data_IF_990491450243
#
_entry.id   IF_990491450243
#
_cell.length_a   1.000
_cell.length_b   1.000
_cell.length_c   1.000
_cell.angle_alpha   90.00
_cell.angle_beta   90.00
_cell.angle_gamma   90.00
#
_symmetry.space_group_name_H-M   'P 1'
#
loop_
_entity.id
_entity.type
_entity.pdbx_description
1 polymer ?
#
# COMPACT_ATOMS: atom_id res chain seq x y z
N UNK A 1 2.07 -45.11 12.02
CA UNK A 1 2.24 -44.05 12.89
C UNK A 1 1.73 -42.91 12.29
N UNK A 2 1.29 -41.89 13.14
CA UNK A 2 1.34 -40.81 12.78
C UNK A 2 2.32 -40.28 13.64
N UNK A 3 3.43 -39.29 12.83
CA UNK A 3 4.59 -38.96 13.54
C UNK A 3 4.02 -37.82 14.15
N UNK A 4 3.88 -37.64 15.52
CA UNK A 4 3.33 -36.49 16.77
C UNK A 4 4.09 -35.16 15.82
N UNK A 5 2.58 -34.42 15.95
CA UNK A 5 3.13 -33.26 15.64
C UNK A 5 3.35 -32.03 16.16
N UNK A 6 4.89 -31.38 15.57
CA UNK A 6 5.28 -30.15 16.57
C UNK A 6 4.51 -29.14 16.06
N UNK A 7 4.18 -28.51 17.45
CA UNK A 7 3.53 -26.88 17.19
C UNK A 7 4.84 -26.26 16.95
N UNK A 8 4.51 -25.46 16.78
CA UNK A 8 5.72 -24.20 15.95
C UNK A 8 4.97 -22.73 16.11
N UNK A 9 5.74 -21.64 16.63
CA UNK A 9 5.30 -20.30 16.54
C UNK A 9 4.55 -20.12 15.13
N UNK A 10 3.69 -19.58 14.42
CA UNK A 10 3.62 -18.80 13.43
C UNK A 10 4.49 -18.08 12.80
N UNK A 11 4.86 -18.02 11.82
CA UNK A 11 6.39 -17.86 11.18
C UNK A 11 6.09 -15.76 10.89
N UNK A 12 4.06 -15.34 10.59
CA UNK A 12 4.32 -14.27 10.26
C UNK A 12 4.44 -13.25 11.88
N UNK A 13 4.55 -13.43 12.88
CA UNK A 13 4.54 -13.00 14.22
C UNK A 13 6.05 -12.62 14.08
N UNK A 14 6.76 -11.03 14.05
CA UNK A 14 8.11 -10.90 14.25
C UNK A 14 9.05 -10.86 14.74
N UNK A 15 9.02 -11.40 15.30
CA UNK A 15 10.08 -12.26 16.15
C UNK A 15 10.31 -13.52 15.43
N UNK A 16 9.33 -14.36 15.61
CA UNK A 16 9.26 -15.97 14.61
C UNK A 16 9.99 -15.46 13.35
N UNK A 17 9.03 -14.35 12.37
CA UNK A 17 9.90 -13.96 11.08
C UNK A 17 11.59 -13.70 11.21
N UNK A 18 11.96 -13.31 11.82
CA UNK A 18 13.19 -12.43 11.89
C UNK A 18 14.41 -13.53 11.74
N UNK A 19 14.23 -14.24 13.34
CA UNK A 19 14.66 -15.33 14.35
C UNK A 19 14.74 -16.54 12.70
N UNK A 20 13.89 -16.94 12.13
CA UNK A 20 13.92 -18.15 11.29
C UNK A 20 14.52 -17.61 9.91
N UNK A 21 13.91 -16.33 9.51
CA UNK A 21 14.80 -15.72 8.23
C UNK A 21 16.00 -15.34 7.61
N UNK A 22 16.19 -14.82 8.81
CA UNK A 22 17.87 -13.85 8.64
C UNK A 22 18.30 -15.24 8.75
N UNK A 23 18.07 -16.47 9.51
CA UNK A 23 19.45 -17.65 9.40
C UNK A 23 19.16 -18.51 8.06
N UNK A 24 18.05 -18.29 7.58
CA UNK A 24 17.51 -18.88 6.16
C UNK A 24 17.34 -18.17 4.88
N UNK A 25 17.34 -17.18 4.42
CA UNK A 25 17.50 -16.06 3.43
C UNK A 25 17.17 -17.23 2.49
N UNK A 26 17.95 -17.70 1.97
CA UNK A 26 17.32 -18.10 0.81
C UNK A 26 16.00 -19.32 0.58
N UNK A 27 15.79 -19.60 1.74
CA UNK A 27 14.23 -20.24 1.80
C UNK A 27 13.12 -19.28 1.97
N UNK A 28 13.41 -18.12 2.69
CA UNK A 28 12.35 -17.00 2.44
C UNK A 28 11.91 -16.34 1.07
N UNK A 29 13.44 -16.07 0.64
CA UNK A 29 13.48 -15.89 -0.74
C UNK A 29 12.96 -16.92 -1.84
N UNK A 30 12.43 -18.19 -1.75
CA UNK A 30 12.56 -19.04 -2.45
C UNK A 30 11.06 -18.86 -2.39
N UNK A 31 10.33 -19.14 -1.11
CA UNK A 31 9.22 -19.08 -0.80
C UNK A 31 8.21 -17.57 -1.58
N UNK A 32 8.84 -16.37 -1.23
CA UNK A 32 8.39 -15.78 -1.65
C UNK A 32 8.41 -15.81 -3.04
N UNK A 33 9.48 -15.75 -3.85
CA UNK A 33 10.06 -15.84 -5.73
C UNK A 33 8.01 -16.61 -5.98
N UNK A 34 7.97 -17.90 -5.59
CA UNK A 34 6.62 -19.04 -6.17
C UNK A 34 5.22 -17.70 -6.03
N UNK A 35 5.35 -17.02 -4.97
CA UNK A 35 4.50 -16.14 -4.69
C UNK A 35 4.11 -15.05 -5.27
N UNK A 36 4.94 -15.08 -5.47
CA UNK A 36 4.94 -13.03 -6.65
C UNK A 36 5.56 -13.22 -8.15
N UNK A 37 5.83 -14.67 -8.24
CA UNK A 37 6.46 -14.91 -9.86
C UNK A 37 7.39 -14.12 -10.34
N UNK A 38 8.18 -14.50 -9.17
CA UNK A 38 9.85 -13.88 -9.23
C UNK A 38 10.85 -14.97 -9.69
N UNK A 39 11.49 -15.12 -11.19
CA UNK A 39 12.12 -16.03 -11.34
C UNK A 39 13.80 -15.90 -10.32
N UNK A 40 13.50 -16.88 -9.58
CA UNK A 40 14.87 -17.13 -8.48
C UNK A 40 14.92 -18.91 -9.01
N UNK A 41 16.44 -18.75 -8.55
CA UNK A 41 16.91 -20.83 -8.62
C UNK A 41 17.86 -20.63 -7.39
N UNK A 42 17.60 -21.12 -6.37
CA UNK A 42 18.16 -21.51 -5.25
C UNK A 42 19.71 -22.17 -5.31
N UNK A 43 20.00 -22.82 -6.64
CA UNK A 43 21.29 -23.63 -7.06
C UNK A 43 22.28 -22.30 -7.50
N UNK A 44 20.95 -21.54 -7.92
CA UNK A 44 22.42 -20.52 -9.08
C UNK A 44 22.53 -19.05 -8.60
N UNK A 45 21.01 -18.37 -7.98
CA UNK A 45 21.27 -17.39 -7.72
C UNK A 45 21.60 -17.23 -5.70
N UNK A 46 22.04 -15.52 -5.87
CA UNK A 46 22.86 -15.43 -4.41
C UNK A 46 21.84 -14.56 -3.85
N UNK A 47 21.68 -14.64 -2.63
CA UNK A 47 21.01 -14.24 -1.76
C UNK A 47 21.91 -13.45 -1.04
N UNK A 48 21.62 -12.36 -0.30
CA UNK A 48 22.21 -11.74 0.61
C UNK A 48 21.62 -10.68 1.55
N UNK A 49 21.22 -10.61 2.60
CA UNK A 49 20.51 -10.06 3.79
C UNK A 49 20.83 -8.52 3.70
N UNK A 50 20.50 -7.58 3.78
CA UNK A 50 20.93 -6.08 3.81
C UNK A 50 19.85 -5.37 4.68
N UNK A 51 20.27 -5.51 5.96
CA UNK A 51 19.69 -4.90 7.23
C UNK A 51 20.59 -3.66 7.33
N UNK A 52 20.16 -2.77 5.69
CA UNK A 52 20.88 -1.12 6.32
C UNK A 52 19.53 -0.55 7.12
N UNK A 53 19.79 -0.31 8.58
CA UNK A 53 18.86 0.73 9.48
C UNK A 53 18.93 2.49 8.04
N UNK A 54 18.04 2.31 7.48
CA UNK A 54 17.85 3.45 6.73
C UNK A 54 17.51 5.04 7.69
N UNK A 55 18.41 5.50 7.62
CA UNK A 55 19.13 7.15 7.76
C UNK A 55 18.17 7.91 8.72
N UNK A 56 18.03 8.16 9.83
CA UNK A 56 17.09 9.07 10.53
C UNK A 56 17.68 10.61 9.81
N UNK A 57 16.70 11.09 8.76
CA UNK A 57 17.50 12.71 8.30
C UNK A 57 17.51 13.74 9.47
N UNK A 58 16.99 13.33 10.64
CA UNK A 58 16.83 14.09 11.81
C UNK A 58 17.23 13.60 12.95
N UNK A 59 18.05 13.63 14.08
CA UNK A 59 18.40 13.27 15.40
C UNK A 59 17.11 13.00 15.90
N UNK A 60 15.90 12.92 15.97
CA UNK A 60 14.69 12.82 16.40
C UNK A 60 13.90 12.13 15.53
N UNK A 61 13.92 11.74 14.27
CA UNK A 61 13.25 10.85 13.90
C UNK A 61 13.38 9.45 14.11
N UNK A 62 12.67 8.52 14.20
CA UNK A 62 12.62 7.56 14.31
C UNK A 62 12.88 6.75 12.89
N UNK A 63 14.61 5.94 13.18
CA UNK A 63 14.73 5.02 12.30
C UNK A 63 13.45 4.19 11.87
N UNK A 64 13.69 4.03 10.22
CA UNK A 64 13.32 2.52 9.88
C UNK A 64 13.74 1.91 9.48
N UNK A 65 13.57 0.67 10.16
CA UNK A 65 13.72 -0.78 10.12
C UNK A 65 12.77 -1.71 9.21
N UNK A 66 13.15 -1.96 8.13
CA UNK A 66 12.47 -3.37 7.48
C UNK A 66 12.74 -4.73 7.84
N UNK A 67 11.91 -5.15 8.02
CA UNK A 67 11.65 -6.56 8.80
C UNK A 67 12.91 -7.36 7.77
N UNK A 68 12.67 -7.46 6.65
CA UNK A 68 13.86 -8.57 5.75
C UNK A 68 13.72 -7.42 4.70
N UNK A 69 15.49 -7.08 4.39
CA UNK A 69 15.92 -6.63 3.23
C UNK A 69 16.61 -8.15 2.27
N UNK A 70 16.31 -8.57 1.29
CA UNK A 70 16.69 -9.18 0.41
C UNK A 70 17.82 -8.62 -0.84
N UNK A 71 18.72 -8.71 -1.07
CA UNK A 71 19.49 -8.52 -2.42
C UNK A 71 19.77 -9.95 -3.16
N UNK A 72 19.07 -9.64 -4.51
CA UNK A 72 19.08 -10.83 -5.28
C UNK A 72 20.43 -10.48 -6.34
N UNK A 73 21.39 -11.24 -6.09
CA UNK A 73 22.74 -11.33 -7.40
C UNK A 73 23.50 -9.91 -7.16
N UNK A 74 23.45 -9.57 -6.43
CA UNK A 74 23.95 -8.05 -5.99
C UNK A 74 23.33 -7.15 -6.84
N UNK A 75 22.14 -7.43 -7.29
CA UNK A 75 21.37 -6.52 -8.16
C UNK A 75 19.78 -5.96 -7.83
N UNK A 76 19.11 -6.99 -7.64
CA UNK A 76 17.57 -7.00 -7.42
C UNK A 76 17.44 -6.60 -5.82
N UNK A 77 16.54 -5.84 -5.32
CA UNK A 77 16.04 -5.74 -3.96
C UNK A 77 14.62 -6.12 -3.39
N UNK A 78 14.23 -6.84 -2.81
CA UNK A 78 12.94 -7.50 -2.26
C UNK A 78 13.09 -7.27 -0.71
N UNK A 79 12.36 -6.22 -0.18
CA UNK A 79 11.77 -6.01 0.80
C UNK A 79 10.92 -6.64 1.11
N UNK A 80 10.72 -7.10 2.53
CA UNK A 80 9.65 -8.04 2.92
C UNK A 80 8.85 -7.46 4.68
N UNK A 81 7.72 -7.29 3.85
CA UNK A 81 7.62 -6.76 5.75
C UNK A 81 6.61 -7.87 6.46
N UNK A 82 6.50 -7.94 7.75
CA UNK A 82 5.39 -9.37 8.20
C UNK A 82 4.90 -8.10 9.12
N UNK A 83 3.23 -7.80 9.11
CA UNK A 83 1.80 -7.24 9.51
C UNK A 83 1.01 -7.95 9.92
N UNK A 84 0.72 -7.99 11.46
CA UNK A 84 -0.07 -8.47 12.46
C UNK A 84 -1.15 -7.40 12.91
N UNK A 85 -2.54 -7.37 12.53
CA UNK A 85 -3.37 -6.50 12.59
C UNK A 85 -3.59 -5.66 11.53
N UNK A 86 -4.03 -4.51 11.59
CA UNK A 86 -4.96 -3.64 10.30
C UNK A 86 -4.06 -3.23 9.56
N UNK A 87 -3.62 -3.18 8.57
CA UNK A 87 -3.05 -2.67 7.11
C UNK A 87 -2.99 -1.26 7.09
N UNK A 88 -2.56 -0.13 7.72
CA UNK A 88 -3.05 1.41 7.42
C UNK A 88 -2.12 1.93 6.36
N UNK A 89 -3.10 2.80 5.71
CA UNK A 89 -2.11 3.36 4.25
C UNK A 89 -0.93 4.37 5.19
N UNK A 90 -0.59 4.68 6.35
CA UNK A 90 0.35 5.18 6.60
C UNK A 90 1.75 4.09 6.33
N UNK A 91 1.21 3.05 6.85
CA UNK A 91 2.36 2.14 6.98
C UNK A 91 2.61 1.88 5.44
N UNK A 92 2.19 1.94 4.37
CA UNK A 92 2.06 1.66 3.47
C UNK A 92 3.07 2.79 2.81
N UNK A 93 2.25 4.04 2.85
CA UNK A 93 2.88 5.48 2.42
C UNK A 93 4.59 5.36 2.88
N UNK A 94 4.82 5.13 4.06
CA UNK A 94 5.98 4.68 5.19
C UNK A 94 7.00 3.98 4.26
N UNK A 95 6.44 2.89 3.96
CA UNK A 95 7.14 1.68 3.31
C UNK A 95 7.51 1.98 1.75
N UNK A 96 6.31 2.34 1.16
CA UNK A 96 6.85 2.81 -0.34
C UNK A 96 7.88 3.96 -0.22
N UNK A 97 8.26 5.10 0.95
CA UNK A 97 9.11 6.12 0.96
C UNK A 97 10.48 5.36 0.98
N UNK A 98 10.55 4.39 1.83
CA UNK A 98 11.21 3.25 2.42
C UNK A 98 12.23 3.37 0.82
N UNK A 99 11.40 2.35 0.56
CA UNK A 99 12.04 1.20 -0.26
C UNK A 99 12.31 2.25 -1.50
N UNK A 100 11.46 3.47 -1.77
CA UNK A 100 11.86 4.12 -2.87
C UNK A 100 13.67 4.73 -2.98
N UNK A 101 14.15 4.94 -2.03
CA UNK A 101 15.07 5.86 -1.33
C UNK A 101 15.79 4.31 -1.14
N UNK A 102 15.92 3.23 -0.65
CA UNK A 102 16.53 1.91 -0.82
C UNK A 102 16.97 1.44 -2.41
N UNK A 103 16.07 1.49 -3.20
CA UNK A 103 16.28 1.30 -4.98
C UNK A 103 17.39 2.62 -5.01
N UNK A 104 16.84 4.01 -4.70
CA UNK A 104 17.94 5.19 -4.97
C UNK A 104 19.43 4.76 -4.63
N UNK A 105 19.55 4.98 -3.57
CA UNK A 105 21.24 4.21 -3.13
C UNK A 105 21.53 3.31 -3.47
N UNK A 106 20.88 1.81 -3.73
CA UNK A 106 21.16 1.15 -4.31
C UNK A 106 22.07 1.58 -6.12
N UNK A 107 21.08 1.96 -6.73
CA UNK A 107 21.45 2.39 -7.95
C UNK A 107 22.84 3.31 -8.19
N UNK A 108 22.86 4.23 -6.98
CA UNK A 108 23.83 5.08 -6.89
C UNK A 108 25.34 4.34 -6.69
N UNK A 109 25.01 3.33 -6.28
CA UNK A 109 26.04 2.10 -5.67
C UNK A 109 26.28 1.33 -7.10
N UNK A 110 25.51 1.07 -7.70
CA UNK A 110 25.65 -0.13 -8.86
C UNK A 110 26.29 1.01 -10.27
N UNK A 111 25.88 1.67 -10.05
CA UNK A 111 26.62 3.25 -10.94
C UNK A 111 28.24 3.92 -10.38
N UNK A 112 28.75 3.33 -9.36
CA UNK A 112 30.01 3.55 -9.13
C UNK A 112 30.74 2.56 -9.25
N UNK A 113 29.89 1.18 -8.99
CA UNK A 113 30.78 0.04 -9.27
C UNK A 113 31.19 -0.06 -10.76
N UNK A 114 30.20 0.17 -11.66
CA UNK A 114 30.22 0.24 -13.35
C UNK A 114 31.03 1.30 -13.74
N UNK A 115 31.39 2.56 -13.23
CA UNK A 115 31.95 3.58 -13.76
C UNK A 115 33.31 3.12 -13.27
N UNK A 116 33.60 2.31 -12.17
CA UNK A 116 35.19 2.20 -11.19
C UNK A 116 35.46 0.99 -12.70
N UNK A 117 34.94 0.24 -12.82
CA UNK A 117 35.22 -1.12 -14.15
C UNK A 117 35.72 -0.65 -15.16
N UNK A 118 34.90 -0.11 -15.71
CA UNK A 118 34.79 0.55 -16.87
C UNK A 118 36.07 1.70 -17.46
N UNK A 119 36.59 2.14 -16.12
CA UNK A 119 38.11 2.96 -15.80
C UNK A 119 39.00 2.36 -15.75
N UNK A 120 39.16 1.11 -14.99
CA UNK A 120 39.84 -0.16 -15.23
C UNK A 120 40.63 -0.96 -16.23
N UNK A 121 39.36 -1.33 -17.21
CA UNK A 121 39.85 -1.33 -18.84
C UNK A 121 40.08 -0.72 -19.55
N UNK A 122 40.29 0.80 -19.18
CA UNK A 122 40.62 1.70 -20.85
C UNK A 122 42.04 1.90 -20.84
N UNK A 123 42.06 1.37 -19.77
CA UNK A 123 44.28 1.72 -19.34
C UNK A 123 45.25 0.98 -20.39
N UNK A 124 44.63 0.68 -21.34
CA UNK A 124 45.06 -0.21 -22.85
C UNK A 124 44.63 0.61 -23.98
N UNK A 125 45.06 1.60 -24.92
CA UNK A 125 44.79 1.97 -26.19
C UNK A 125 44.39 2.91 -26.33
N UNK A 126 44.51 4.41 -26.49
CA UNK A 126 44.23 5.36 -26.96
C UNK A 126 43.57 5.28 -28.43
N UNK A 127 42.50 4.78 -28.56
CA UNK A 127 42.09 5.15 -29.96
C UNK A 127 40.44 5.86 -30.27
N UNK A 128 40.63 7.17 -30.57
CA UNK A 128 40.01 8.01 -30.81
C UNK A 128 39.26 8.12 -31.99
N UNK A 129 37.84 7.55 -31.82
CA UNK A 129 36.69 8.28 -32.76
C UNK A 129 35.45 7.70 -32.18
N UNK A 130 34.92 7.98 -32.16
CA UNK A 130 33.14 7.97 -32.42
C UNK A 130 32.23 6.50 -31.60
N UNK A 131 32.32 6.38 -30.32
CA UNK A 131 31.35 5.64 -29.85
C UNK A 131 30.90 6.11 -28.41
N UNK A 132 30.76 7.30 -28.15
CA UNK A 132 30.22 8.04 -27.07
C UNK A 132 29.03 7.56 -26.59
N UNK A 133 28.29 8.12 -28.18
CA UNK A 133 26.84 8.03 -27.79
C UNK A 133 26.13 6.91 -27.15
N UNK A 134 26.74 5.59 -27.39
CA UNK A 134 25.65 4.23 -27.94
C UNK A 134 26.19 3.84 -26.10
N UNK A 135 27.03 3.88 -24.85
CA UNK A 135 27.42 3.55 -24.19
C UNK A 135 26.38 3.99 -23.06
N UNK A 136 26.20 5.24 -22.74
CA UNK A 136 25.13 5.89 -22.05
C UNK A 136 24.09 5.24 -21.88
N UNK A 137 23.18 4.50 -23.29
CA UNK A 137 21.83 3.94 -23.41
C UNK A 137 21.35 2.65 -22.67
N UNK A 138 22.80 1.89 -22.71
CA UNK A 138 22.65 0.68 -22.24
C UNK A 138 22.76 0.71 -20.90
N UNK A 139 23.56 1.79 -19.98
CA UNK A 139 22.93 1.39 -18.76
C UNK A 139 21.83 2.06 -18.52
N UNK A 140 20.46 2.36 -18.73
CA UNK A 140 19.65 2.61 -18.80
C UNK A 140 18.78 1.26 -18.82
N UNK A 141 19.11 0.31 -19.53
CA UNK A 141 18.28 -0.72 -19.69
C UNK A 141 18.50 -1.66 -18.46
N UNK A 142 18.99 -1.91 -18.14
CA UNK A 142 19.46 -2.55 -16.62
C UNK A 142 19.62 -1.71 -15.06
N UNK A 143 18.17 -1.61 -15.08
CA UNK A 143 17.64 -0.76 -13.68
C UNK A 143 17.39 -1.71 -12.37
N UNK A 144 17.78 -2.17 -11.34
CA UNK A 144 17.34 -3.33 -10.64
C UNK A 144 15.70 -3.01 -10.45
N UNK A 145 15.59 -4.33 -10.15
CA UNK A 145 13.95 -4.62 -9.63
C UNK A 145 14.30 -4.23 -7.90
N UNK A 146 13.01 -3.27 -7.76
CA UNK A 146 12.87 -3.21 -6.19
C UNK A 146 11.66 -3.83 -6.07
N UNK A 147 11.13 -4.44 -5.23
CA UNK A 147 10.05 -5.00 -4.70
C UNK A 147 9.94 -4.62 -3.35
N UNK A 148 8.76 -4.82 -3.36
CA UNK A 148 7.96 -5.10 -1.71
C UNK A 148 7.11 -6.03 -1.37
N UNK A 149 6.71 -6.56 -0.47
CA UNK A 149 5.96 -7.57 -0.31
C UNK A 149 6.03 -6.98 1.45
N UNK A 150 4.31 -7.74 1.48
CA UNK A 150 3.75 -7.52 2.69
C UNK A 150 2.79 -8.31 2.93
N UNK A 151 3.49 -9.41 3.93
CA UNK A 151 2.48 -10.03 4.43
C UNK A 151 2.14 -9.79 5.57
N UNK A 152 0.59 -9.63 5.28
CA UNK A 152 -0.79 -9.30 6.24
C UNK A 152 -1.59 -10.05 6.68
N UNK A 153 -1.62 -10.34 7.87
CA UNK A 153 -2.26 -11.15 8.91
C UNK A 153 -3.44 -10.37 9.93
N UNK A 154 -4.47 -11.00 9.70
CA UNK A 154 -5.59 -10.44 10.93
C UNK A 154 -5.96 -8.98 10.34
N UNK A 155 -5.83 -8.77 9.02
CA UNK A 155 -6.43 -7.15 8.41
C UNK A 155 -7.32 -7.62 7.37
N UNK A 156 -8.10 -6.22 8.18
CA UNK A 156 -9.98 -6.10 7.42
C UNK A 156 -9.76 -5.57 6.28
N UNK A 157 -8.39 -4.51 5.72
CA UNK A 157 -8.41 -3.54 4.78
C UNK A 157 -8.48 -4.76 3.18
N UNK A 158 -8.10 -5.63 3.17
CA UNK A 158 -8.06 -6.05 1.85
C UNK A 158 -8.61 -7.96 1.94
N UNK A 159 -10.27 -8.03 1.99
CA UNK A 159 -10.68 -8.87 2.13
C UNK A 159 -10.86 -9.79 0.90
N UNK A 160 -10.70 -8.97 0.02
CA UNK A 160 -11.13 -9.34 -1.26
C UNK A 160 -10.66 -10.52 -2.26
N UNK A 161 -9.15 -9.91 -2.27
CA UNK A 161 -8.34 -11.17 -3.09
C UNK A 161 -6.69 -11.55 -2.12
N UNK A 162 -6.10 -12.63 -1.92
CA UNK A 162 -5.37 -13.42 -1.27
C UNK A 162 -3.95 -12.65 -1.17
N UNK A 163 -3.68 -12.42 -2.98
CA UNK A 163 -2.48 -11.86 -3.50
C UNK A 163 -2.87 -10.72 -4.48
N UNK A 164 -2.34 -9.35 -4.38
CA UNK A 164 -2.09 -8.21 -5.04
C UNK A 164 -0.98 -7.46 -5.23
N UNK A 165 -0.87 -7.68 -6.95
CA UNK A 165 0.10 -6.75 -7.17
C UNK A 165 -0.77 -5.70 -7.62
N UNK A 166 0.31 -4.26 -6.86
CA UNK A 166 0.70 -2.47 -6.95
C UNK A 166 1.62 -2.38 -8.49
N UNK A 167 1.13 -1.97 -9.46
CA UNK A 167 2.28 -0.92 -9.80
C UNK A 167 1.92 0.16 -10.18
N UNK A 168 2.47 1.39 -10.28
CA UNK A 168 2.79 2.79 -11.05
C UNK A 168 2.08 2.74 -12.13
N UNK A 169 0.67 2.99 -12.79
CA UNK A 169 0.84 2.66 -13.96
C UNK A 169 -0.53 4.04 -14.64
N UNK A 170 0.51 4.42 -15.92
CA UNK A 170 -0.22 5.84 -16.35
C UNK A 170 -2.20 5.20 -16.60
N UNK A 171 -2.98 5.87 -16.30
CA UNK A 171 -4.31 5.66 -15.96
C UNK A 171 -5.32 5.85 -17.43
N UNK A 172 -4.75 6.74 -18.38
CA UNK A 172 -5.12 6.96 -19.50
C UNK A 172 -4.25 5.51 -20.69
N UNK A 173 -3.30 5.43 -20.53
CA UNK A 173 -2.64 4.32 -21.71
C UNK A 173 -2.67 2.81 -20.90
N UNK A 174 -2.77 2.91 -19.62
CA UNK A 174 -2.39 1.54 -18.99
C UNK A 174 -0.95 0.34 -19.21
N UNK A 175 -0.01 1.91 -19.11
CA UNK A 175 1.50 1.44 -18.99
C UNK A 175 1.76 1.31 -17.85
N UNK A 176 2.56 0.64 -17.26
CA UNK A 176 3.77 1.17 -16.06
C UNK A 176 4.42 1.90 -16.55
N UNK A 177 4.61 3.05 -15.33
CA UNK A 177 5.40 4.63 -15.52
C UNK A 177 6.25 3.69 -14.55
N UNK A 178 6.63 2.96 -13.96
CA UNK A 178 7.69 2.53 -13.41
C UNK A 178 7.84 1.24 -13.59
N UNK A 179 8.77 0.49 -14.66
CA UNK A 179 8.92 -0.81 -15.04
C UNK A 179 9.43 -1.94 -13.42
N UNK A 180 10.15 -1.22 -12.93
CA UNK A 180 11.22 -1.96 -11.96
C UNK A 180 11.03 -1.84 -10.54
N UNK A 181 9.42 -1.05 -10.61
CA UNK A 181 8.82 -1.11 -9.02
C UNK A 181 7.73 -1.69 -8.95
N UNK A 182 7.43 -2.56 -7.93
CA UNK A 182 6.00 -3.37 -7.29
C UNK A 182 5.94 -3.55 -6.05
N UNK A 183 5.17 -3.38 -5.29
CA UNK A 183 4.26 -3.69 -4.06
C UNK A 183 3.41 -5.04 -4.20
N UNK A 184 3.58 -5.58 -3.74
CA UNK A 184 2.99 -6.80 -3.30
C UNK A 184 2.02 -6.89 -1.99
N UNK A 185 0.96 -6.93 -2.00
CA UNK A 185 0.08 -7.47 -0.66
C UNK A 185 -0.31 -8.62 -0.25
N UNK A 186 0.17 -9.43 0.57
CA UNK A 186 -0.26 -11.21 0.55
C UNK A 186 -1.08 -11.15 2.00
N UNK A 187 -2.50 -11.19 1.55
CA UNK A 187 -3.45 -11.25 2.61
C UNK A 187 -3.64 -13.15 3.09
N UNK A 188 -2.71 -13.18 4.56
CA UNK A 188 -1.69 -14.58 4.66
C UNK A 188 -3.37 -15.45 5.08
N UNK A 189 -3.97 -14.87 6.28
CA UNK A 189 -5.80 -15.27 6.28
C UNK A 189 -6.26 -16.18 5.17
N UNK A 190 -6.58 -15.15 4.04
CA UNK A 190 -7.62 -15.32 3.03
C UNK A 190 -6.48 -16.27 2.07
N UNK A 191 -5.13 -16.62 2.36
CA UNK A 191 -4.62 -17.71 1.42
C UNK A 191 -4.44 -18.54 2.36
N UNK A 192 -4.97 -18.74 3.66
CA UNK A 192 -4.86 -20.10 4.61
C UNK A 192 -6.94 -20.31 4.79
N UNK A 193 -7.86 -19.53 4.16
CA UNK A 193 -9.29 -19.93 4.31
C UNK A 193 -9.11 -20.65 2.91
N UNK A 194 -8.72 -19.63 0.81
CA UNK A 194 -8.61 -20.80 0.22
C UNK A 194 -7.44 -22.08 -0.11
N UNK A 195 -6.94 -22.22 0.84
CA UNK A 195 -6.69 -23.52 0.98
C UNK A 195 -7.20 -24.77 0.94
N UNK A 196 -8.57 -24.82 1.45
CA UNK A 196 -9.50 -25.80 1.68
C UNK A 196 -10.91 -25.87 0.89
N UNK A 197 -10.50 -24.47 0.07
CA UNK A 197 -11.86 -24.67 -0.79
C UNK A 197 -11.90 -24.39 -2.45
N UNK A 198 -11.12 -25.09 -2.64
CA UNK A 198 -10.45 -25.12 -4.25
C UNK A 198 -9.61 -25.92 -4.85
N UNK A 199 -9.71 -27.04 -5.91
CA UNK A 199 -8.85 -27.72 -6.12
C UNK A 199 -7.91 -27.32 -7.23
N UNK A 200 -7.95 -25.90 -7.89
CA UNK A 200 -7.22 -25.12 -8.38
C UNK A 200 -6.35 -24.17 -7.87
N UNK A 201 -5.72 -23.78 -6.69
CA UNK A 201 -5.43 -23.64 -5.79
C UNK A 201 -3.76 -23.11 -6.54
N UNK A 202 -3.83 -22.04 -6.53
CA UNK A 202 -2.31 -21.58 -7.34
C UNK A 202 -1.09 -21.75 -5.98
N UNK A 203 -0.14 -22.49 -5.98
CA UNK A 203 0.81 -22.35 -5.38
C UNK A 203 1.44 -20.88 -4.34
N UNK A 204 1.22 -20.04 -5.40
CA UNK A 204 1.58 -18.95 -4.53
C UNK A 204 0.38 -18.79 -3.01
N UNK A 205 -0.67 -19.49 -3.12
CA UNK A 205 -1.52 -19.05 -1.98
C UNK A 205 -1.40 -20.34 -0.89
N UNK A 206 -0.92 -21.60 -1.40
CA UNK A 206 0.15 -22.22 -0.55
C UNK A 206 0.72 -21.65 0.31
N UNK A 207 1.68 -21.07 -0.10
CA UNK A 207 2.82 -20.51 0.12
C UNK A 207 2.57 -19.21 1.07
N UNK A 208 1.38 -18.65 0.86
CA UNK A 208 1.12 -17.61 1.53
C UNK A 208 0.61 -18.26 2.75
N UNK A 209 -0.06 -19.09 2.88
CA UNK A 209 -0.44 -19.66 4.39
C UNK A 209 0.28 -19.97 5.25
N UNK A 210 1.91 -20.49 4.70
CA UNK A 210 2.76 -20.89 5.89
C UNK A 210 2.79 -20.22 7.04
N UNK A 211 2.79 -19.04 6.16
CA UNK A 211 3.37 -17.86 7.56
C UNK A 211 1.99 -17.96 8.67
N UNK A 212 0.69 -18.39 8.59
CA UNK A 212 0.18 -18.48 9.72
C UNK A 212 -0.04 -20.12 10.71
N UNK A 213 0.30 -20.66 9.85
CA UNK A 213 0.25 -22.32 10.31
C UNK A 213 1.14 -22.54 11.69
N UNK A 214 0.35 -23.31 12.53
CA UNK A 214 1.25 -23.27 14.02
C UNK A 214 1.82 -25.11 14.03
N UNK A 215 1.97 -25.46 13.21
CA UNK A 215 2.41 -27.02 12.68
C UNK A 215 3.49 -26.91 11.58
N UNK A 216 4.45 -27.90 12.62
CA UNK A 216 4.91 -28.53 11.63
C UNK A 216 5.12 -29.18 10.08
N UNK A 217 4.20 -30.63 10.46
CA UNK A 217 3.54 -30.87 9.40
C UNK A 217 2.44 -30.60 8.59
N UNK A 218 2.21 -29.55 8.82
CA UNK A 218 1.12 -28.83 8.09
C UNK A 218 2.24 -27.68 6.82
N UNK A 219 3.21 -27.33 7.61
CA UNK A 219 3.84 -26.55 6.97
C UNK A 219 5.17 -27.52 6.19
N UNK A 220 5.36 -28.25 6.75
CA UNK A 220 5.72 -29.20 5.05
C UNK A 220 4.93 -29.51 4.37
N UNK A 221 3.90 -30.33 4.54
CA UNK A 221 2.92 -30.45 3.25
C UNK A 221 2.75 -29.10 2.64
N UNK A 222 2.20 -27.68 2.87
CA UNK A 222 2.38 -26.45 1.84
C UNK A 222 3.51 -26.11 1.32
N UNK A 223 4.50 -26.15 2.06
CA UNK A 223 6.14 -26.10 1.46
C UNK A 223 5.99 -27.15 -0.23
N UNK A 224 6.14 -28.35 0.43
CA UNK A 224 6.20 -29.23 -0.80
C UNK A 224 4.87 -28.96 -1.60
N UNK A 225 3.92 -28.90 -1.81
CA UNK A 225 2.41 -28.62 -2.68
C UNK A 225 2.62 -27.50 -3.27
N UNK A 226 3.81 -26.06 -2.70
CA UNK A 226 3.73 -24.89 -3.31
C UNK A 226 5.36 -25.58 -3.96
N UNK A 227 5.63 -26.26 -4.14
CA UNK A 227 6.61 -26.50 -4.97
C UNK A 227 7.99 -26.51 -4.82
N UNK A 228 8.33 -26.21 -3.60
CA UNK A 228 9.56 -26.10 -2.95
C UNK A 228 9.93 -27.81 -2.62
N UNK A 229 11.88 -27.43 -3.20
CA UNK A 229 12.26 -29.10 -2.85
C UNK A 229 12.03 -29.42 -2.00
N UNK A 230 11.81 -30.90 -2.02
CA UNK A 230 11.61 -32.16 -0.48
C UNK A 230 12.82 -31.91 0.56
N UNK A 231 14.22 -31.57 -0.34
CA UNK A 231 15.40 -31.91 0.58
C UNK A 231 15.85 -30.18 1.37
N UNK A 232 15.58 -29.30 0.89
CA UNK A 232 15.34 -27.97 1.48
C UNK A 232 14.16 -27.70 2.46
N UNK A 233 13.02 -28.63 2.08
CA UNK A 233 11.49 -28.42 2.79
C UNK A 233 11.97 -28.57 4.29
N UNK A 234 12.72 -30.52 3.71
CA UNK A 234 13.30 -31.27 5.31
C UNK A 234 14.48 -30.74 5.97
N UNK A 235 15.24 -29.59 4.93
CA UNK A 235 16.15 -29.22 6.49
C UNK A 235 15.55 -28.02 7.15
N UNK A 236 14.51 -27.34 6.23
CA UNK A 236 14.03 -26.41 7.10
C UNK A 236 12.66 -26.59 7.99
N UNK A 237 12.59 -27.52 7.93
CA UNK A 237 11.24 -28.28 9.07
C UNK A 237 12.47 -28.93 10.39
N UNK A 238 13.46 -29.48 10.01
CA UNK A 238 14.36 -29.59 11.12
C UNK A 238 15.16 -28.07 11.65
N UNK A 239 15.19 -27.63 10.86
CA UNK A 239 16.22 -26.26 11.55
C UNK A 239 14.94 -25.25 12.53
N UNK A 240 13.56 -25.55 12.36
CA UNK A 240 12.29 -25.10 13.02
C UNK A 240 12.40 -25.99 13.73
N UNK A 241 12.23 -27.06 14.07
CA UNK A 241 12.65 -28.23 15.46
C UNK A 241 13.77 -27.29 16.15
N UNK A 242 14.92 -27.83 15.49
CA UNK A 242 15.83 -27.09 15.90
C UNK A 242 15.48 -25.57 17.18
N UNK A 243 15.16 -24.46 16.17
CA UNK A 243 15.00 -23.20 17.13
C UNK A 243 13.80 -23.47 18.21
N UNK A 244 12.71 -24.01 17.95
CA UNK A 244 12.03 -24.45 18.73
C UNK A 244 12.26 -25.12 20.22
N UNK A 245 13.34 -25.78 20.15
CA UNK A 245 14.07 -26.43 21.21
C UNK A 245 15.52 -25.34 22.07
N UNK A 246 15.59 -24.14 21.60
CA UNK A 246 16.72 -22.93 21.83
C UNK A 246 15.61 -22.02 22.96
N UNK A 247 16.12 -22.16 24.01
CA UNK A 247 15.83 -21.23 25.43
C UNK A 247 15.68 -20.12 24.73
N UNK A 248 16.94 -19.26 24.02
CA UNK A 248 17.01 -18.09 24.01
C UNK A 248 16.12 -17.57 22.78
N UNK A 249 15.67 -18.55 21.83
CA UNK A 249 14.38 -17.83 21.05
C UNK A 249 13.27 -18.12 21.59
N UNK A 250 12.92 -18.59 22.50
CA UNK A 250 11.76 -19.57 23.18
C UNK A 250 11.32 -18.05 24.19
N UNK A 251 12.68 -17.60 24.91
CA UNK A 251 12.52 -16.21 25.76
C UNK A 251 12.30 -14.74 25.04
N UNK A 252 12.78 -14.81 23.92
CA UNK A 252 12.29 -14.10 22.89
C UNK A 252 11.12 -13.83 21.93
N UNK A 253 10.84 -14.98 21.82
CA UNK A 253 9.00 -14.72 21.32
C UNK A 253 8.32 -14.35 22.66
N UNK A 254 8.73 -14.70 23.90
CA UNK A 254 7.69 -14.63 25.37
C UNK A 254 7.63 -13.24 25.84
N UNK A 255 9.02 -12.41 25.61
CA UNK A 255 9.05 -11.60 26.22
C UNK A 255 8.28 -9.75 24.99
N UNK A 256 8.46 -10.01 24.17
CA UNK A 256 8.47 -9.25 23.15
C UNK A 256 6.28 -9.14 22.75
N UNK A 257 5.76 -10.20 22.53
CA UNK A 257 5.32 -11.14 22.49
C UNK A 257 3.75 -9.91 22.84
N UNK A 258 3.93 -10.04 24.50
CA UNK A 258 2.55 -8.96 24.95
C UNK A 258 2.74 -7.49 25.02
N UNK A 259 3.58 -7.19 24.70
CA UNK A 259 3.89 -5.71 24.70
C UNK A 259 3.60 -4.88 23.32
N UNK A 260 3.86 -6.33 22.14
CA UNK A 260 3.50 -5.44 20.70
C UNK A 260 2.01 -6.18 21.05
N UNK A 261 1.31 -7.25 20.87
CA UNK A 261 0.32 -7.35 20.76
C UNK A 261 -0.84 -6.16 21.18
N UNK A 262 -0.35 -5.41 22.90
CA UNK A 262 -0.99 -4.63 23.69
C UNK A 262 -0.75 -3.01 22.68
N UNK A 263 0.13 -2.75 22.14
CA UNK A 263 0.76 -1.73 21.79
C UNK A 263 -0.50 -1.19 20.12
N UNK A 264 -0.35 -2.78 19.63
CA UNK A 264 -1.09 -2.73 18.20
C UNK A 264 -2.49 -2.83 18.82
N UNK A 265 -2.70 -3.10 19.48
CA UNK A 265 -4.35 -3.47 19.96
C UNK A 265 -4.57 -2.04 19.98
N UNK A 266 -3.62 -1.08 20.83
CA UNK A 266 -4.02 0.07 21.26
C UNK A 266 -3.64 0.95 20.61
N UNK A 267 -3.16 0.71 19.41
CA UNK A 267 -3.24 2.11 18.28
C UNK A 267 -4.14 1.21 17.28
N UNK A 268 -4.51 -0.20 16.99
CA UNK A 268 -6.02 -0.34 16.02
C UNK A 268 -7.46 0.56 16.86
N UNK A 269 -7.44 0.55 18.21
CA UNK A 269 -8.52 0.96 18.79
C UNK A 269 -8.42 2.60 18.72
N UNK A 270 -7.14 3.06 18.85
CA UNK A 270 -7.07 4.38 18.93
C UNK A 270 -7.33 5.04 17.55
N UNK A 271 -7.11 4.26 16.57
CA UNK A 271 -6.96 4.87 15.19
C UNK A 271 -8.73 4.37 14.69
N UNK A 272 -9.51 3.46 15.00
CA UNK A 272 -10.62 3.13 14.98
C UNK A 272 -11.38 4.11 15.69
N UNK A 273 -11.72 4.68 16.86
CA UNK A 273 -11.98 5.40 17.47
C UNK A 273 -11.88 7.08 17.07
N UNK A 274 -10.82 7.50 16.68
CA UNK A 274 -10.28 8.91 15.99
C UNK A 274 -11.14 8.90 14.64
N UNK A 275 -11.24 7.53 13.36
CA UNK A 275 -11.69 7.65 12.57
C UNK A 275 -13.51 7.80 12.46
N UNK A 276 -14.04 7.63 13.92
CA UNK A 276 -15.46 7.47 14.34
C UNK A 276 -15.76 8.95 14.50
N UNK A 277 -15.22 9.43 15.33
CA UNK A 277 -14.89 10.69 16.03
C UNK A 277 -14.93 11.99 14.88
N UNK A 278 -14.13 11.75 14.30
CA UNK A 278 -13.70 12.93 12.81
C UNK A 278 -14.47 12.68 12.06
N UNK A 279 -15.21 11.46 11.52
CA UNK A 279 -16.71 11.36 11.11
C UNK A 279 -17.85 11.70 11.08
N UNK A 280 -18.18 11.85 13.06
CA UNK A 280 -19.10 12.04 13.72
C UNK A 280 -19.10 13.72 13.56
N UNK A 281 -18.11 14.06 13.58
CA UNK A 281 -17.37 15.60 13.90
C UNK A 281 -17.68 16.39 12.28
N UNK A 282 -16.95 15.80 11.56
CA UNK A 282 -17.43 16.09 10.58
C UNK A 282 -18.75 15.97 9.24
N UNK A 283 -19.88 14.82 9.77
CA UNK A 283 -21.27 15.25 9.79
C UNK A 283 -21.90 16.20 10.03
N UNK A 284 -21.59 16.51 11.23
CA UNK A 284 -22.46 17.15 12.83
C UNK A 284 -22.11 19.02 11.67
N UNK A 285 -20.54 19.25 12.02
CA UNK A 285 -20.36 20.37 11.13
C UNK A 285 -20.65 20.68 10.05
N UNK A 286 -20.82 19.62 8.87
CA UNK A 286 -21.70 19.62 7.71
C UNK A 286 -23.23 19.53 7.61
N UNK A 287 -23.93 19.39 8.36
CA UNK A 287 -25.34 19.31 8.88
C UNK A 287 -25.22 20.96 8.99
N UNK A 288 -24.66 21.65 10.47
CA UNK A 288 -24.88 22.52 9.99
C UNK A 288 -24.78 23.88 9.44
N UNK A 289 -23.70 24.04 8.88
CA UNK A 289 -23.00 24.54 7.18
C UNK A 289 -24.30 24.49 6.26
N UNK A 290 -25.06 23.24 6.11
CA UNK A 290 -25.93 23.11 5.11
C UNK A 290 -27.12 23.75 5.78
N UNK A 291 -27.73 23.79 6.64
CA UNK A 291 -28.80 24.32 7.18
C UNK A 291 -28.42 25.77 7.21
N UNK A 292 -27.40 26.29 7.65
CA UNK A 292 -27.24 27.61 7.61
C UNK A 292 -27.23 27.90 5.87
N UNK A 293 -26.63 27.31 5.59
CA UNK A 293 -27.04 27.92 4.05
C UNK A 293 -28.34 27.76 3.29
N UNK A 294 -28.82 27.05 3.59
CA UNK A 294 -29.86 26.31 2.93
C UNK A 294 -31.48 27.35 3.50
N UNK A 295 -31.38 27.75 4.93
CA UNK A 295 -32.08 29.16 5.73
C UNK A 295 -31.45 30.19 4.55
N UNK A 296 -30.33 30.73 4.59
CA UNK A 296 -30.20 31.60 4.09
C UNK A 296 -30.37 32.02 2.39
N UNK A 297 -30.44 30.79 1.95
CA UNK A 297 -30.98 30.96 0.71
C UNK A 297 -32.58 31.00 0.72
N UNK A 298 -33.37 30.28 1.06
CA UNK A 298 -34.39 30.41 1.03
C UNK A 298 -34.95 31.52 1.27
N UNK A 299 -34.63 32.29 2.83
CA UNK A 299 -34.70 33.51 2.81
C UNK A 299 -34.86 34.34 1.51
N UNK A 300 -33.28 34.65 1.04
CA UNK A 300 -33.40 34.97 0.05
C UNK A 300 -34.07 35.05 -1.53
N UNK A 301 -34.07 33.93 -1.55
CA UNK A 301 -35.37 33.51 -2.22
C UNK A 301 -36.84 33.66 -2.39
N UNK A 302 -36.89 33.37 -1.01
CA UNK A 302 -38.67 33.79 -0.86
C UNK A 302 -38.74 35.67 -0.65
N UNK A 303 -38.10 36.08 -0.25
CA UNK A 303 -37.72 37.70 -0.40
C UNK A 303 -38.05 38.36 -1.68
N UNK A 304 -37.66 38.06 -2.98
CA UNK A 304 -37.52 37.58 -3.86
C UNK A 304 -38.75 37.66 -4.34
N UNK A 305 -39.28 36.52 -4.31
CA UNK A 305 -40.47 36.19 -4.83
C UNK A 305 -41.77 36.63 -4.43
N UNK A 306 -41.58 36.87 -3.27
CA UNK A 306 -43.09 37.84 -2.38
C UNK A 306 -42.43 39.11 -3.12
N UNK A 307 -41.55 39.80 -3.23
CA UNK A 307 -41.32 41.36 -3.89
C UNK A 307 -42.05 40.98 -5.24
N UNK A 308 -41.82 40.07 -6.16
CA UNK A 308 -42.16 39.85 -7.19
C UNK A 308 -43.40 39.91 -7.63
N UNK A 309 -44.06 39.02 -6.72
CA UNK A 309 -45.72 39.15 -7.07
C UNK A 309 -46.68 39.87 -6.19
N UNK A 310 -45.78 40.59 -4.99
CA UNK A 310 -46.62 41.55 -4.58
C UNK A 310 -46.50 43.01 -5.52
N UNK A 311 -45.81 43.39 -6.38
CA UNK A 311 -45.38 44.10 -7.34
C UNK A 311 -46.45 43.70 -8.68
N UNK A 312 -46.37 42.80 -8.85
CA UNK A 312 -47.16 42.08 -10.02
C UNK A 312 -48.86 42.32 -9.64
N UNK A 313 -49.02 41.77 -8.06
CA UNK A 313 -50.32 42.52 -7.94
C UNK A 313 -50.88 43.93 -7.84
N UNK A 314 -49.98 44.54 -7.88
CA UNK A 314 -49.49 46.28 -7.48
C UNK A 314 -49.82 46.43 -9.42
N UNK A 315 -49.62 45.94 -9.92
CA UNK A 315 -49.08 46.28 -11.51
C UNK A 315 -50.81 45.86 -12.01
N UNK A 316 -51.29 44.60 -11.85
CA UNK A 316 -52.40 44.77 -12.29
C UNK A 316 -53.48 44.95 -11.51
N UNK A 317 -53.43 45.57 -10.35
CA UNK A 317 -54.88 46.74 -9.95
C UNK A 317 -54.55 47.66 -10.37
N UNK A 318 -53.61 47.88 -10.75
CA UNK A 318 -53.51 49.32 -11.00
C UNK A 318 -53.68 49.59 -13.05
N UNK A 319 -53.67 48.25 -13.83
CA UNK A 319 -54.38 47.74 -14.93
C UNK A 319 -55.68 48.13 -15.00
N UNK A 320 -56.14 47.53 -14.24
CA UNK A 320 -57.55 47.38 -13.75
C UNK A 320 -58.30 48.80 -13.81
N UNK A 321 -57.83 49.58 -12.95
CA UNK A 321 -57.96 51.30 -13.08
C UNK A 321 -58.00 51.78 -14.04
N UNK A 322 -57.52 51.39 -15.10
CA UNK A 322 -57.44 51.77 -16.56
C UNK A 322 -56.29 52.56 -16.40
N UNK A 323 -55.29 52.79 -15.34
CA UNK A 323 -53.61 53.67 -15.62
C UNK A 323 -52.94 52.77 -17.34
N UNK A 324 -52.21 54.33 -17.44
CA UNK A 324 -51.36 53.81 -18.98
C UNK A 324 -50.12 52.99 -18.18
N UNK A 325 -49.62 52.69 -19.31
CA UNK A 325 -47.93 51.87 -19.15
C UNK A 325 -47.04 53.00 -18.33
N UNK A 326 -47.07 54.07 -19.00
CA UNK A 326 -46.69 55.21 -19.09
C UNK A 326 -46.57 55.99 -17.48
N UNK A 327 -47.29 55.85 -16.65
CA UNK A 327 -48.39 56.23 -15.46
C UNK A 327 -47.71 55.33 -14.32
N UNK A 328 -48.14 53.78 -14.87
CA UNK A 328 -47.84 52.73 -14.04
C UNK A 328 -46.01 53.13 -13.75
N UNK A 329 -45.24 52.67 -14.82
CA UNK A 329 -43.91 52.78 -14.99
C UNK A 329 -43.50 54.04 -13.88
N UNK A 330 -44.25 55.39 -13.91
CA UNK A 330 -43.40 56.56 -12.97
C UNK A 330 -44.27 56.42 -11.44
N UNK A 331 -45.17 55.89 -11.64
CA UNK A 331 -46.09 55.48 -10.10
C UNK A 331 -44.90 54.66 -9.22
N UNK A 332 -44.73 53.29 -9.93
CA UNK A 332 -43.76 52.50 -9.25
C UNK A 332 -41.93 52.39 -9.42
N UNK A 333 -42.03 53.61 -10.09
CA UNK A 333 -40.28 53.95 -10.29
C UNK A 333 -39.88 52.63 -11.10
N UNK A 334 -40.45 52.24 -11.42
CA UNK A 334 -39.62 51.09 -12.65
C UNK A 334 -39.65 51.21 -14.79
N UNK A 335 -38.71 50.78 -14.68
CA UNK A 335 -38.74 51.00 -15.99
C UNK A 335 -39.28 50.42 -16.91
N UNK A 336 -39.55 50.87 -18.31
CA UNK A 336 -40.33 50.72 -19.49
C UNK A 336 -40.21 48.42 -19.43
N UNK A 337 -38.81 48.65 -19.61
CA UNK A 337 -38.29 46.88 -19.49
C UNK A 337 -38.52 46.16 -18.43
N UNK A 338 -38.99 46.90 -17.59
CA UNK A 338 -39.06 46.00 -16.16
C UNK A 338 -40.67 45.66 -15.69
N UNK A 339 -41.48 46.67 -16.27
CA UNK A 339 -42.74 46.49 -15.94
C UNK A 339 -43.72 45.46 -17.43
N UNK A 340 -42.54 45.41 -18.63
CA UNK A 340 -42.94 44.08 -19.71
C UNK A 340 -42.81 43.27 -19.28
N UNK A 341 -41.63 42.36 -18.48
CA UNK A 341 -41.23 41.60 -17.60
C UNK A 341 -42.30 41.25 -16.77
N UNK A 342 -42.75 41.98 -15.92
CA UNK A 342 -44.24 42.16 -15.07
C UNK A 342 -44.96 41.38 -15.67
N UNK A 343 -45.74 41.86 -16.96
CA UNK A 343 -46.89 41.58 -17.65
C UNK A 343 -46.55 40.22 -18.36
N UNK A 344 -45.65 39.97 -18.48
CA UNK A 344 -45.32 38.39 -19.43
C UNK A 344 -45.30 37.31 -18.53
N UNK A 345 -45.25 36.85 -17.17
CA UNK A 345 -45.06 36.41 -16.08
C UNK A 345 -47.17 36.38 -15.43
N UNK A 346 -48.01 37.14 -16.15
CA UNK A 346 -49.77 36.87 -16.01
C UNK A 346 -50.31 36.57 -17.10
#
# INVERSE_FOLDING_TARGET
>A
MLKEDTKIEPLIYDNAFRHIFLDKPEMLMTIISKIIDYPFDPDIDVVEVCNEVIIKRKLKEKGYVADIVLMVNKFDIISIEANKGDFSWLKAERNFIYITELGNRHKRHIHKVYNNNSNKSSSKKKDKNNNKKNNKNKSYEKSPKVIQVNLNYKSSVFNTEPIIKNEVRNKIYNRALIKNFTIWLINVDKCSEMMYTNDEMRKGHLLGAIFATSSANELELLLIKGGVDKNMTRDFIEFIKEKNNDTSYLNDLVTVHPIEEKIDEAYSDGHAMGIDEGKKIGLERGEEIGIAKGIKQGIKQGIEQGRNESTQNIINKLIEKGLSDNEISNLLDINHKQLTKFKRIA
#
